data_IF_914715750392
#
_entry.id   IF_914715750392
#
_cell.length_a   1.000
_cell.length_b   1.000
_cell.length_c   1.000
_cell.angle_alpha   90.00
_cell.angle_beta   90.00
_cell.angle_gamma   90.00
#
_symmetry.space_group_name_H-M   'P 1'
#
loop_
_entity.id
_entity.type
_entity.pdbx_description
1 polymer ?
#
# COMPACT_ATOMS: atom_id res chain seq x y z
N UNK A 1 -24.86 -3.72 -3.70
CA UNK A 1 -24.11 -4.60 -2.68
C UNK A 1 -22.69 -3.63 -1.49
N UNK A 2 -22.89 -4.39 -0.38
CA UNK A 2 -21.94 -3.67 0.68
C UNK A 2 -20.68 -4.15 0.45
N UNK A 3 -19.36 -3.41 0.15
CA UNK A 3 -18.38 -4.24 0.11
C UNK A 3 -17.67 -4.36 1.57
N UNK A 4 -17.37 -5.92 1.82
CA UNK A 4 -16.71 -6.23 3.13
C UNK A 4 -15.56 -5.06 3.32
N UNK A 5 -14.70 -5.20 2.66
CA UNK A 5 -13.87 -4.05 2.30
C UNK A 5 -14.14 -2.25 3.01
N UNK A 6 -15.28 -2.27 2.77
CA UNK A 6 -15.30 -0.81 2.82
C UNK A 6 -16.18 -0.57 4.38
N UNK A 7 -16.70 -2.22 5.00
CA UNK A 7 -17.36 -2.18 6.28
C UNK A 7 -16.02 -2.31 7.14
N UNK A 8 -15.17 -3.51 7.04
CA UNK A 8 -14.23 -3.77 7.70
C UNK A 8 -13.20 -2.42 8.23
N UNK A 9 -12.80 -2.15 9.31
CA UNK A 9 -11.85 -1.27 9.79
C UNK A 9 -10.20 -2.12 10.37
N UNK A 10 -9.48 -1.60 10.39
CA UNK A 10 -8.02 -1.70 10.92
C UNK A 10 -7.70 -0.79 11.62
N UNK A 11 -8.17 -0.97 12.84
CA UNK A 11 -6.91 -0.30 14.48
C UNK A 11 -5.74 -0.63 14.79
N UNK A 12 -5.24 0.70 13.90
CA UNK A 12 -3.35 0.57 13.94
C UNK A 12 -3.22 1.73 15.53
N UNK A 13 -2.28 1.61 15.65
CA UNK A 13 -1.41 2.31 17.08
C UNK A 13 -0.87 3.81 16.01
N UNK A 14 -1.01 4.81 16.69
CA UNK A 14 -0.36 6.17 16.62
C UNK A 14 0.59 6.71 15.97
N UNK A 15 1.58 5.27 16.26
CA UNK A 15 2.97 5.37 15.85
C UNK A 15 2.70 4.50 14.42
N UNK A 16 1.73 3.60 14.33
CA UNK A 16 1.78 2.56 12.67
C UNK A 16 1.45 3.58 11.94
N UNK A 17 0.01 4.76 12.12
CA UNK A 17 -0.26 5.76 11.15
C UNK A 17 0.35 6.96 10.96
N UNK A 18 0.90 7.17 11.84
CA UNK A 18 2.37 8.08 11.48
C UNK A 18 2.86 7.64 10.90
N UNK A 19 3.75 6.23 10.74
CA UNK A 19 4.87 5.84 10.10
C UNK A 19 3.89 5.46 8.68
N UNK A 20 2.92 5.39 8.37
CA UNK A 20 2.18 4.93 7.02
C UNK A 20 1.87 6.49 6.28
N UNK A 21 1.59 7.34 6.87
CA UNK A 21 0.71 8.08 6.54
C UNK A 21 2.97 9.16 6.69
N UNK A 22 3.42 9.29 6.86
CA UNK A 22 5.04 9.96 6.31
C UNK A 22 5.54 9.06 5.32
N UNK A 23 5.42 7.99 5.02
CA UNK A 23 5.71 7.34 3.50
C UNK A 23 4.56 7.77 2.47
N UNK A 24 3.10 7.48 3.18
CA UNK A 24 2.55 8.09 1.59
C UNK A 24 2.52 9.69 1.35
N UNK A 25 3.26 10.37 2.15
CA UNK A 25 3.15 12.15 2.29
C UNK A 25 4.38 12.39 1.39
N UNK A 26 5.78 11.01 1.59
CA UNK A 26 6.76 11.53 0.76
C UNK A 26 6.53 10.77 -0.17
N UNK A 27 5.85 10.21 -1.08
CA UNK A 27 5.55 9.46 -2.14
C UNK A 27 4.43 10.91 -2.84
N UNK A 28 3.60 11.30 -2.17
CA UNK A 28 2.90 12.39 -2.96
C UNK A 28 3.68 13.08 -3.13
N UNK A 29 5.21 14.07 -2.39
CA UNK A 29 6.07 14.43 -2.54
C UNK A 29 6.66 14.15 -4.14
N UNK A 30 7.18 13.22 -4.33
CA UNK A 30 7.66 12.13 -5.62
C UNK A 30 6.88 12.44 -6.54
N UNK A 31 5.66 11.98 -5.97
CA UNK A 31 4.82 12.35 -7.82
C UNK A 31 4.73 13.88 -7.84
N UNK A 32 4.51 14.97 -7.18
CA UNK A 32 4.78 16.25 -7.57
C UNK A 32 5.64 16.95 -8.38
N UNK A 33 7.12 15.95 -7.52
CA UNK A 33 8.32 16.31 -8.31
C UNK A 33 8.30 15.89 -10.19
N UNK A 34 7.68 14.62 -9.78
CA UNK A 34 7.72 14.26 -10.95
C UNK A 34 6.90 14.94 -12.50
N UNK A 35 5.52 15.30 -12.00
CA UNK A 35 4.46 16.17 -12.76
C UNK A 35 5.48 17.68 -13.09
N UNK A 36 6.52 18.33 -11.92
CA UNK A 36 7.12 18.90 -12.59
C UNK A 36 8.34 18.99 -13.69
N UNK A 37 8.95 18.09 -13.25
CA UNK A 37 9.60 17.36 -14.53
C UNK A 37 9.02 17.49 -15.71
N UNK A 38 7.97 16.98 -15.88
CA UNK A 38 7.10 17.40 -17.14
C UNK A 38 6.37 18.31 -17.47
N UNK A 39 6.24 19.30 -16.83
CA UNK A 39 6.11 20.40 -16.92
C UNK A 39 6.99 21.51 -17.12
N UNK A 40 8.60 20.65 -16.95
CA UNK A 40 10.11 21.46 -17.67
C UNK A 40 10.62 20.60 -18.13
N UNK A 41 9.87 19.56 -19.12
CA UNK A 41 10.52 18.86 -20.36
C UNK A 41 11.58 17.99 -19.99
N UNK A 42 11.45 17.67 -18.99
CA UNK A 42 12.94 16.63 -18.89
C UNK A 42 12.69 15.50 -19.50
N UNK A 43 14.08 14.91 -19.58
CA UNK A 43 14.14 13.92 -20.59
C UNK A 43 13.73 12.43 -20.05
N UNK A 44 13.48 12.27 -20.93
CA UNK A 44 12.37 10.40 -20.33
C UNK A 44 13.22 9.55 -19.69
N UNK A 45 14.38 9.10 -20.04
CA UNK A 45 15.34 8.05 -19.26
C UNK A 45 14.81 8.80 -17.53
N UNK A 46 15.12 9.99 -17.02
CA UNK A 46 14.90 10.51 -15.95
C UNK A 46 13.62 10.90 -15.16
N UNK A 47 13.19 10.65 -16.11
CA UNK A 47 11.62 10.63 -15.89
C UNK A 47 11.26 9.34 -15.79
N UNK A 48 11.41 8.05 -16.10
CA UNK A 48 11.43 6.68 -15.91
C UNK A 48 11.93 6.13 -14.35
N UNK A 49 12.92 6.87 -14.50
CA UNK A 49 13.71 6.68 -13.29
C UNK A 49 13.25 6.90 -11.88
N UNK A 50 12.43 7.82 -11.79
CA UNK A 50 11.43 8.75 -10.85
C UNK A 50 10.74 7.90 -10.74
N UNK A 51 9.74 7.38 -12.18
CA UNK A 51 8.55 6.42 -11.80
C UNK A 51 8.84 5.48 -10.89
N UNK A 52 10.10 4.51 -11.34
CA UNK A 52 10.87 3.24 -10.68
C UNK A 52 10.80 3.60 -9.44
N UNK A 53 11.18 4.74 -9.03
CA UNK A 53 11.59 4.96 -7.42
C UNK A 53 10.52 4.75 -6.94
N UNK A 54 9.13 5.46 -7.36
CA UNK A 54 8.06 5.66 -6.54
C UNK A 54 7.17 3.85 -6.69
N UNK A 55 7.27 3.68 -7.78
CA UNK A 55 6.78 2.09 -7.90
C UNK A 55 7.24 1.23 -6.71
N UNK A 56 8.36 1.14 -6.43
CA UNK A 56 9.37 0.64 -5.42
C UNK A 56 9.04 1.15 -4.00
N UNK A 57 8.76 2.29 -4.18
CA UNK A 57 8.17 2.73 -2.49
C UNK A 57 7.08 2.60 -2.36
N UNK A 58 5.76 2.49 -3.25
CA UNK A 58 4.67 1.63 -2.95
C UNK A 58 4.84 0.26 -2.80
N UNK A 59 5.24 -0.60 -3.73
CA UNK A 59 5.39 -2.09 -2.97
C UNK A 59 5.96 -2.09 -1.99
N UNK A 60 7.24 -1.03 -1.36
CA UNK A 60 7.43 -1.08 0.09
C UNK A 60 6.58 -0.89 1.21
N UNK A 61 5.97 0.44 1.24
CA UNK A 61 4.92 0.27 1.52
C UNK A 61 3.17 -0.72 2.16
N UNK A 62 2.98 -1.49 0.40
CA UNK A 62 2.26 -2.07 0.59
C UNK A 62 2.66 -3.84 1.27
N UNK A 63 4.03 -3.68 0.77
CA UNK A 63 4.47 -4.81 1.60
C UNK A 63 4.13 -5.14 3.11
N UNK A 64 4.60 -3.39 3.97
CA UNK A 64 4.99 -3.52 5.17
C UNK A 64 3.05 -3.39 5.69
N UNK A 65 2.17 -3.35 5.14
CA UNK A 65 0.50 -3.21 5.33
C UNK A 65 0.40 -4.68 5.25
N UNK A 66 0.52 -5.56 4.33
CA UNK A 66 0.70 -6.77 3.76
C UNK A 66 0.99 -7.66 5.41
N UNK A 67 2.63 -7.32 5.82
CA UNK A 67 3.17 -8.05 7.18
C UNK A 67 2.52 -7.85 8.25
N UNK A 68 2.16 -6.32 8.50
CA UNK A 68 1.25 -6.01 9.76
C UNK A 68 0.03 -6.89 9.71
N UNK A 69 -0.73 -6.76 8.30
CA UNK A 69 -1.96 -7.74 8.54
C UNK A 69 -2.34 -8.86 8.70
N UNK A 70 -0.90 -9.62 8.16
CA UNK A 70 -0.65 -10.96 8.67
C UNK A 70 -0.54 -11.63 10.25
N UNK A 71 0.00 -10.75 10.82
CA UNK A 71 0.66 -10.51 11.98
C UNK A 71 -0.60 -10.42 13.58
N UNK A 72 -1.71 -9.31 12.77
CA UNK A 72 -2.27 -8.84 13.56
C UNK A 72 -4.03 -8.98 13.55
N UNK A 73 -4.57 -8.82 11.83
CA UNK A 73 -5.77 -8.84 11.77
C UNK A 73 -6.06 -9.92 11.34
N UNK A 74 -5.17 -11.03 10.45
CA UNK A 74 -5.67 -12.33 10.10
C UNK A 74 -5.84 -13.08 11.28
N UNK A 75 -4.59 -13.50 12.21
CA UNK A 75 -5.01 -14.32 12.98
C UNK A 75 -6.25 -13.72 14.01
N UNK A 76 -6.52 -12.79 14.35
CA UNK A 76 -7.79 -12.42 15.27
C UNK A 76 -8.99 -12.96 14.42
N UNK A 77 -8.93 -12.79 13.22
CA UNK A 77 -10.09 -12.93 12.17
C UNK A 77 -10.37 -14.71 12.15
N UNK A 78 -9.35 -15.02 11.78
CA UNK A 78 -9.42 -16.73 12.09
C UNK A 78 -9.56 -17.24 13.33
N UNK A 79 -9.66 -16.82 14.73
CA UNK A 79 -10.07 -17.17 15.56
C UNK A 79 -11.48 -17.12 15.81
N UNK A 80 -11.82 -15.66 15.94
CA UNK A 80 -13.40 -15.58 15.13
C UNK A 80 -14.12 -16.34 14.02
N UNK A 81 -13.43 -17.21 13.58
CA UNK A 81 -14.22 -18.29 12.40
C UNK A 81 -14.45 -17.51 11.26
N UNK A 82 -13.42 -16.07 11.08
CA UNK A 82 -14.00 -15.42 9.89
C UNK A 82 -13.02 -16.19 8.76
N UNK A 83 -13.27 -17.21 8.25
CA UNK A 83 -12.24 -17.81 7.00
C UNK A 83 -12.23 -17.43 5.95
N UNK A 84 -13.14 -16.69 5.16
CA UNK A 84 -13.36 -16.00 4.12
C UNK A 84 -11.82 -15.27 4.14
N UNK A 85 -10.86 -14.67 5.44
CA UNK A 85 -10.14 -13.82 5.13
C UNK A 85 -8.90 -14.37 4.23
N UNK A 86 -8.96 -15.48 4.06
CA UNK A 86 -7.90 -16.97 3.37
C UNK A 86 -7.82 -16.30 1.99
N UNK A 87 -9.26 -16.47 1.43
CA UNK A 87 -10.12 -15.81 0.36
C UNK A 87 -9.54 -14.68 -0.31
N UNK A 88 -9.56 -13.76 0.68
CA UNK A 88 -9.04 -11.75 0.26
C UNK A 88 -7.59 -11.80 -0.06
N UNK A 89 -6.74 -12.88 1.21
CA UNK A 89 -5.45 -12.89 0.87
C UNK A 89 -4.93 -13.32 -0.14
N UNK A 90 -5.58 -14.55 -0.45
CA UNK A 90 -5.34 -15.32 -1.75
C UNK A 90 -5.54 -14.65 -3.31
N UNK A 91 -6.34 -13.47 -3.08
CA UNK A 91 -6.54 -12.69 -3.98
C UNK A 91 -5.88 -11.45 -4.52
N UNK A 92 -5.43 -10.87 -2.59
CA UNK A 92 -4.26 -10.04 -2.64
C UNK A 92 -3.21 -10.45 -3.33
N UNK A 93 -2.22 -11.46 -3.17
CA UNK A 93 -1.19 -12.31 -3.79
C UNK A 93 -1.58 -12.01 -5.19
N UNK A 94 -2.58 -12.36 -5.64
CA UNK A 94 -2.67 -12.31 -7.50
C UNK A 94 -2.35 -11.08 -7.78
N UNK A 95 -2.41 -9.58 -7.09
CA UNK A 95 -2.66 -8.66 -8.01
C UNK A 95 -1.55 -8.47 -7.68
N UNK A 96 -0.38 -8.78 -6.64
CA UNK A 96 0.47 -8.20 -6.23
C UNK A 96 1.87 -9.08 -7.41
N UNK A 97 1.36 -9.92 -7.87
CA UNK A 97 2.08 -11.12 -8.40
C UNK A 97 1.91 -10.63 -9.51
N UNK A 98 1.67 -9.77 -10.46
CA UNK A 98 1.49 -9.74 -12.08
C UNK A 98 2.78 -9.09 -12.45
#
# INVERSE_FOLDING_TARGET
MENKCCSKKTKRSANEKKLILNRLNRIGGQIKGIGKMVEDDAYCNDLLVQLSAVENSIKSLSTHILETHLYTCVPRELENGEYETIDELISLFKRFNK
#
